data_IF_013985168778
#
_entry.id   IF_013985168778
#
_cell.length_a   1.000
_cell.length_b   1.000
_cell.length_c   1.000
_cell.angle_alpha   90.00
_cell.angle_beta   90.00
_cell.angle_gamma   90.00
#
_symmetry.space_group_name_H-M   'P 1'
#
loop_
_entity.id
_entity.type
_entity.pdbx_description
1 polymer ?
#
# COMPACT_ATOMS: atom_id res chain seq x y z
N UNK A 1 -10.63 -6.72 -28.25
CA UNK A 1 -8.90 -7.29 -28.47
C UNK A 1 -8.51 -7.40 -29.38
N UNK A 2 -7.54 -6.35 -29.87
CA UNK A 2 -6.99 -5.87 -30.93
C UNK A 2 -5.95 -7.27 -31.50
N UNK A 3 -6.58 -8.21 -32.05
CA UNK A 3 -5.49 -9.33 -31.94
C UNK A 3 -4.08 -8.70 -32.80
N UNK A 4 -2.58 -8.82 -32.57
CA UNK A 4 -1.69 -8.60 -33.36
C UNK A 4 -1.39 -9.34 -34.68
N UNK A 5 -1.06 -8.99 -35.70
CA UNK A 5 -0.95 -10.40 -36.95
C UNK A 5 0.66 -10.71 -36.34
N UNK A 6 1.04 -12.33 -36.89
CA UNK A 6 1.80 -12.96 -36.14
C UNK A 6 2.86 -12.66 -36.26
N UNK A 7 3.18 -11.60 -37.83
CA UNK A 7 4.78 -10.69 -37.78
C UNK A 7 4.95 -9.87 -37.06
N UNK A 8 4.35 -9.19 -36.37
CA UNK A 8 4.37 -8.28 -35.19
C UNK A 8 4.98 -8.83 -33.77
N UNK A 9 4.24 -10.14 -33.55
CA UNK A 9 4.48 -10.83 -32.36
C UNK A 9 5.98 -11.83 -32.59
N UNK A 10 6.46 -11.89 -33.62
CA UNK A 10 7.81 -11.95 -33.69
C UNK A 10 8.90 -11.17 -33.93
N UNK A 11 8.71 -10.20 -34.21
CA UNK A 11 9.62 -8.79 -34.15
C UNK A 11 9.52 -8.15 -32.10
N UNK A 12 8.29 -8.14 -31.61
CA UNK A 12 8.54 -7.91 -30.08
C UNK A 12 9.35 -9.21 -29.44
N UNK A 13 8.98 -10.54 -29.85
CA UNK A 13 10.25 -11.58 -28.92
C UNK A 13 11.61 -11.41 -29.31
N UNK A 14 11.64 -10.88 -30.75
CA UNK A 14 13.49 -10.70 -31.45
C UNK A 14 13.79 -9.71 -30.07
N UNK A 15 13.24 -8.47 -30.06
CA UNK A 15 13.37 -7.29 -29.35
C UNK A 15 13.57 -7.42 -28.03
N UNK A 16 12.63 -8.31 -27.06
CA UNK A 16 12.81 -8.99 -25.81
C UNK A 16 13.78 -9.79 -25.38
N UNK A 17 13.99 -10.52 -26.89
CA UNK A 17 15.24 -11.71 -26.11
C UNK A 17 16.62 -10.66 -26.39
N UNK A 18 16.48 -9.72 -27.28
CA UNK A 18 18.42 -8.78 -27.49
C UNK A 18 18.03 -7.81 -26.32
N UNK A 19 16.95 -7.43 -25.73
CA UNK A 19 17.25 -6.59 -24.45
C UNK A 19 16.93 -7.15 -22.98
N UNK A 20 16.76 -8.33 -23.09
CA UNK A 20 16.59 -9.07 -21.83
C UNK A 20 15.40 -8.83 -20.89
N UNK A 21 13.92 -8.23 -21.93
CA UNK A 21 12.99 -7.56 -21.04
C UNK A 21 12.53 -8.46 -21.32
N UNK A 22 10.96 -8.20 -20.86
CA UNK A 22 9.67 -9.23 -21.49
C UNK A 22 8.72 -8.44 -22.46
N UNK A 23 8.25 -9.13 -22.89
CA UNK A 23 7.15 -8.93 -24.18
C UNK A 23 6.46 -7.80 -24.00
N UNK A 24 5.99 -7.58 -22.84
CA UNK A 24 4.96 -7.13 -22.18
C UNK A 24 5.69 -5.52 -22.02
N UNK A 25 6.86 -5.80 -21.67
CA UNK A 25 7.57 -4.18 -21.61
C UNK A 25 7.82 -3.69 -22.87
N UNK A 26 8.28 -4.32 -23.73
CA UNK A 26 8.72 -4.17 -25.18
C UNK A 26 7.57 -3.32 -25.65
N UNK A 27 6.40 -4.27 -25.35
CA UNK A 27 4.89 -3.70 -25.78
C UNK A 27 4.62 -2.22 -25.80
N UNK A 28 4.89 -2.64 -24.22
CA UNK A 28 4.32 -1.41 -23.35
C UNK A 28 5.55 -0.19 -23.57
N UNK A 29 6.57 -0.17 -24.35
CA UNK A 29 7.79 1.09 -24.53
C UNK A 29 7.76 1.35 -25.66
N UNK A 30 7.03 0.44 -26.28
CA UNK A 30 6.64 0.90 -28.23
C UNK A 30 5.53 1.26 -27.99
N UNK A 31 4.88 1.39 -27.48
CA UNK A 31 3.09 1.93 -26.76
C UNK A 31 3.20 3.11 -26.43
N UNK A 32 4.00 3.16 -25.62
CA UNK A 32 4.52 4.55 -24.93
C UNK A 32 5.76 5.08 -25.81
N UNK A 33 5.69 5.72 -26.82
CA UNK A 33 7.09 6.68 -27.55
C UNK A 33 7.43 7.71 -26.11
N UNK A 34 8.97 6.90 -26.33
CA UNK A 34 9.87 7.67 -24.90
C UNK A 34 9.30 9.39 -24.68
N UNK A 35 8.37 9.49 -24.33
CA UNK A 35 7.88 11.01 -24.21
C UNK A 35 8.99 11.72 -23.57
N UNK A 36 9.72 12.84 -24.32
CA UNK A 36 10.62 13.71 -24.02
C UNK A 36 9.82 14.82 -22.66
N UNK A 37 8.77 14.74 -22.63
CA UNK A 37 8.08 15.55 -21.53
C UNK A 37 7.35 14.75 -20.12
N UNK A 38 7.58 13.04 -20.17
CA UNK A 38 7.17 12.74 -19.43
C UNK A 38 8.65 13.23 -17.94
N UNK A 39 8.03 13.43 -17.07
CA UNK A 39 8.88 14.07 -15.63
C UNK A 39 9.52 13.03 -15.04
N UNK A 40 11.16 12.95 -15.11
CA UNK A 40 12.12 12.14 -14.59
C UNK A 40 11.33 11.34 -13.01
N UNK A 41 11.10 9.96 -13.47
CA UNK A 41 10.83 9.39 -12.48
C UNK A 41 11.62 9.54 -10.90
N UNK A 42 10.99 10.19 -10.12
CA UNK A 42 11.51 10.92 -8.51
C UNK A 42 12.28 10.12 -8.36
N UNK A 43 14.16 10.19 -7.81
CA UNK A 43 15.11 9.72 -7.89
C UNK A 43 14.55 9.54 -5.98
N UNK A 44 14.59 7.88 -5.19
CA UNK A 44 14.58 7.55 -4.18
C UNK A 44 14.97 8.33 -3.67
N UNK A 45 14.59 9.09 -2.01
CA UNK A 45 15.29 9.85 -1.73
C UNK A 45 16.25 9.53 -0.61
N UNK A 46 17.42 10.14 -0.52
CA UNK A 46 18.63 9.89 0.98
C UNK A 46 18.38 9.01 2.39
N UNK A 47 19.05 8.16 2.22
CA UNK A 47 18.69 7.55 3.71
C UNK A 47 19.16 8.35 4.77
N UNK A 48 18.49 8.11 5.83
CA UNK A 48 19.08 9.00 6.80
C UNK A 48 20.09 8.08 7.73
N UNK A 49 21.47 8.32 8.35
CA UNK A 49 22.58 7.82 8.95
C UNK A 49 21.88 8.05 10.34
N UNK A 50 22.60 7.12 11.42
CA UNK A 50 22.67 6.62 12.34
C UNK A 50 22.65 8.44 13.35
N UNK A 51 23.71 9.14 12.77
CA UNK A 51 24.14 10.03 12.92
C UNK A 51 22.94 11.27 13.06
N UNK A 52 22.02 11.28 12.17
CA UNK A 52 21.17 11.99 11.30
C UNK A 52 19.90 11.52 12.98
N UNK A 53 19.82 10.69 12.92
CA UNK A 53 18.99 10.11 13.91
C UNK A 53 19.11 10.06 15.04
N UNK A 54 20.29 10.36 15.63
CA UNK A 54 20.71 10.63 16.84
C UNK A 54 20.94 12.43 16.91
N UNK A 55 20.90 13.04 16.12
CA UNK A 55 20.86 14.23 16.03
C UNK A 55 19.28 14.75 15.82
N UNK A 56 18.55 14.42 15.76
CA UNK A 56 16.64 14.47 15.49
C UNK A 56 16.44 14.31 17.47
N UNK A 57 16.48 13.26 17.74
CA UNK A 57 16.20 12.55 18.47
C UNK A 57 16.62 13.43 20.09
N UNK A 58 18.12 14.37 19.83
CA UNK A 58 18.79 15.50 20.57
C UNK A 58 17.85 16.86 20.28
N UNK A 59 17.86 17.13 19.48
CA UNK A 59 17.28 18.22 18.75
C UNK A 59 15.20 18.21 19.26
N UNK A 60 14.94 17.13 19.26
CA UNK A 60 13.74 17.46 19.46
C UNK A 60 13.65 17.12 21.03
N UNK A 61 14.05 16.23 21.66
CA UNK A 61 13.53 15.23 23.06
C UNK A 61 14.81 16.81 23.89
N UNK A 62 15.93 16.95 23.78
CA UNK A 62 16.62 17.81 24.89
C UNK A 62 16.09 19.23 24.53
N UNK A 63 16.30 19.20 23.19
CA UNK A 63 16.42 20.89 22.57
C UNK A 63 14.87 21.37 22.19
N UNK A 64 14.43 20.77 22.56
CA UNK A 64 12.74 20.77 22.26
C UNK A 64 12.01 21.95 21.19
N UNK A 65 13.25 21.65 20.29
CA UNK A 65 12.74 22.22 18.74
C UNK A 65 11.75 21.71 17.95
N UNK A 66 11.05 22.56 17.02
CA UNK A 66 10.18 22.36 15.98
C UNK A 66 10.61 21.51 14.79
N UNK A 67 9.82 20.94 14.53
CA UNK A 67 10.36 19.69 13.02
C UNK A 67 11.15 21.10 11.94
N UNK A 68 10.85 22.03 11.72
CA UNK A 68 10.93 22.84 10.92
C UNK A 68 12.53 23.42 11.43
N UNK A 69 12.59 24.15 12.12
CA UNK A 69 13.72 24.27 13.14
C UNK A 69 14.62 23.39 13.19
N UNK A 70 14.17 21.93 13.33
CA UNK A 70 15.31 20.33 13.00
C UNK A 70 15.77 20.89 11.68
N UNK A 71 15.12 20.86 10.70
CA UNK A 71 15.33 20.88 9.16
C UNK A 71 16.07 21.75 8.75
N UNK A 72 16.21 23.31 9.03
CA UNK A 72 16.65 23.97 8.88
C UNK A 72 18.14 24.00 9.44
N UNK A 73 18.17 23.36 10.81
CA UNK A 73 19.31 22.56 11.05
C UNK A 73 20.61 21.57 10.76
N UNK A 74 19.34 20.61 10.04
CA UNK A 74 20.14 19.49 9.23
C UNK A 74 19.87 19.75 7.17
N UNK A 75 20.92 20.46 7.06
CA UNK A 75 21.15 21.47 5.85
C UNK A 75 20.24 20.76 4.80
N UNK A 76 20.07 19.46 4.47
CA UNK A 76 19.46 18.67 3.36
C UNK A 76 18.76 18.14 3.70
N UNK A 77 17.59 18.13 4.91
CA UNK A 77 16.69 17.46 5.25
C UNK A 77 15.12 18.40 5.02
N UNK A 78 13.98 17.61 4.26
CA UNK A 78 12.75 18.55 4.60
C UNK A 78 12.06 18.27 6.20
N UNK A 79 11.50 19.44 6.33
CA UNK A 79 10.38 19.40 7.61
C UNK A 79 9.49 18.28 7.99
N UNK A 80 9.05 17.64 6.43
CA UNK A 80 8.20 16.03 6.56
C UNK A 80 8.99 15.19 6.59
N UNK A 81 10.50 14.84 6.27
CA UNK A 81 11.07 13.93 6.01
C UNK A 81 11.82 13.50 7.53
N UNK A 82 11.94 15.13 8.07
CA UNK A 82 12.57 14.61 9.64
C UNK A 82 11.30 14.12 10.72
N UNK A 83 10.37 14.82 10.15
CA UNK A 83 9.26 14.54 11.09
C UNK A 83 8.56 12.85 10.95
N UNK A 84 8.81 12.51 9.58
CA UNK A 84 8.07 11.17 9.22
C UNK A 84 9.26 10.27 9.71
N UNK A 85 10.32 11.02 9.96
CA UNK A 85 11.62 10.03 9.79
C UNK A 85 11.15 9.34 11.91
N UNK A 86 11.09 10.82 12.50
CA UNK A 86 11.11 10.82 13.89
C UNK A 86 9.57 9.64 14.58
N UNK A 87 8.84 9.82 13.76
CA UNK A 87 7.90 9.49 13.98
C UNK A 87 7.51 7.77 13.88
N UNK A 88 8.09 7.68 12.83
CA UNK A 88 7.74 5.95 12.46
C UNK A 88 9.48 5.04 13.09
N UNK A 89 10.31 5.79 13.49
CA UNK A 89 11.73 5.12 13.51
C UNK A 89 12.35 5.25 14.85
N UNK A 90 12.04 6.51 15.26
CA UNK A 90 12.92 7.53 16.60
C UNK A 90 12.27 7.33 17.75
N UNK A 91 11.28 7.78 17.32
CA UNK A 91 10.18 7.99 19.12
C UNK A 91 9.60 6.59 19.13
N UNK A 92 10.09 6.01 20.73
CA UNK A 92 10.16 4.98 21.36
C UNK A 92 7.72 5.08 21.65
N UNK A 93 7.19 4.40 20.39
CA UNK A 93 5.68 4.27 20.66
C UNK A 93 5.17 2.80 21.28
N UNK A 94 6.00 2.38 21.54
CA UNK A 94 5.93 1.05 22.02
C UNK A 94 5.40 -0.05 20.65
N UNK A 95 4.86 -1.21 21.07
CA UNK A 95 4.50 -1.67 19.59
C UNK A 95 3.56 -0.99 18.27
N UNK A 96 4.30 -0.86 17.59
CA UNK A 96 3.17 -0.23 16.16
C UNK A 96 1.89 -0.82 16.15
N UNK A 97 0.82 0.25 16.73
CA UNK A 97 -0.44 -0.44 16.22
C UNK A 97 -0.67 -0.49 14.93
N UNK A 98 -0.21 -1.70 14.81
CA UNK A 98 -0.64 -2.72 12.96
C UNK A 98 -2.31 -2.57 13.41
N UNK A 99 -2.54 -1.81 12.11
CA UNK A 99 -4.36 -1.21 12.10
C UNK A 99 -4.52 -2.72 12.52
N UNK A 100 -5.68 -2.93 13.16
CA UNK A 100 -5.89 -4.63 14.25
C UNK A 100 -6.30 -4.84 12.90
N UNK A 101 -6.19 -6.29 12.76
CA UNK A 101 -6.65 -7.22 11.34
C UNK A 101 -7.83 -7.48 11.97
N UNK A 102 -8.83 -6.51 12.52
CA UNK A 102 -9.99 -6.98 13.13
C UNK A 102 -10.73 -6.56 11.68
N UNK A 103 -10.58 -4.69 11.25
CA UNK A 103 -11.25 -5.11 9.92
C UNK A 103 -11.09 -5.90 9.04
N UNK A 104 -10.55 -6.87 8.89
CA UNK A 104 -10.75 -8.32 8.32
C UNK A 104 -11.44 -9.35 8.61
N UNK A 105 -12.32 -9.75 7.38
CA UNK A 105 -12.80 -10.98 8.31
C UNK A 105 -11.99 -12.16 8.29
N UNK A 106 -11.62 -12.98 9.19
CA UNK A 106 -11.20 -14.11 8.99
C UNK A 106 -12.23 -15.23 8.35
N UNK A 107 -11.58 -16.18 8.26
CA UNK A 107 -11.67 -17.34 7.28
C UNK A 107 -13.48 -18.13 7.62
N UNK A 108 -12.90 -18.31 9.06
CA UNK A 108 -14.26 -19.00 9.86
C UNK A 108 -15.57 -18.03 10.55
N UNK A 109 -14.79 -16.63 10.39
CA UNK A 109 -15.80 -15.69 10.46
C UNK A 109 -16.75 -15.58 9.11
N UNK A 110 -15.97 -15.66 7.93
CA UNK A 110 -16.51 -15.44 6.71
C UNK A 110 -17.67 -16.68 6.39
N UNK A 111 -16.82 -18.47 6.36
CA UNK A 111 -17.97 -19.02 6.68
C UNK A 111 -18.91 -19.09 7.40
N UNK A 112 -19.00 -18.93 9.04
CA UNK A 112 -20.50 -18.75 9.76
C UNK A 112 -20.89 -17.66 9.32
N UNK A 113 -20.60 -16.78 8.44
CA UNK A 113 -21.55 -15.41 8.01
C UNK A 113 -22.60 -16.70 6.48
N UNK A 114 -21.86 -16.74 5.96
CA UNK A 114 -22.13 -18.01 5.11
C UNK A 114 -23.37 -18.72 5.42
N UNK A 115 -22.89 -19.75 6.67
CA UNK A 115 -24.07 -20.49 6.79
C UNK A 115 -25.58 -20.24 7.61
N UNK A 116 -25.02 -19.01 8.52
CA UNK A 116 -26.06 -18.37 9.08
C UNK A 116 -26.91 -18.11 8.24
N UNK A 117 -26.51 -17.25 6.71
CA UNK A 117 -27.84 -16.53 5.73
C UNK A 117 -28.11 -17.95 5.17
N UNK A 118 -27.43 -18.73 5.01
CA UNK A 118 -28.12 -19.57 4.41
C UNK A 118 -29.11 -20.74 4.70
N UNK A 119 -28.88 -21.17 6.11
CA UNK A 119 -29.95 -21.42 6.85
C UNK A 119 -31.19 -20.55 7.15
N UNK A 120 -31.22 -19.22 6.66
CA UNK A 120 -32.49 -18.68 6.08
C UNK A 120 -33.21 -18.04 7.35
N UNK A 121 -32.88 -18.33 8.76
CA UNK A 121 -33.52 -17.89 9.53
C UNK A 121 -33.22 -16.44 10.29
N UNK A 122 -32.06 -15.65 9.88
CA UNK A 122 -31.40 -14.83 10.76
C UNK A 122 -31.34 -13.28 9.78
N UNK A 123 -31.84 -12.47 10.29
CA UNK A 123 -31.31 -11.03 9.71
C UNK A 123 -30.17 -10.30 10.13
N UNK A 124 -29.48 -10.04 9.01
CA UNK A 124 -28.17 -9.06 9.36
C UNK A 124 -28.37 -8.54 10.46
N UNK A 125 -28.59 -7.58 11.29
CA UNK A 125 -29.24 -7.54 12.81
C UNK A 125 -28.83 -8.30 13.66
N UNK A 126 -29.69 -9.45 13.49
CA UNK A 126 -29.12 -10.78 14.31
C UNK A 126 -28.01 -11.44 13.99
N UNK A 127 -27.33 -11.32 13.17
CA UNK A 127 -26.40 -11.76 13.07
C UNK A 127 -24.93 -11.22 13.37
N UNK A 128 -25.59 -9.65 13.69
CA UNK A 128 -24.35 -8.89 13.73
C UNK A 128 -24.37 -8.92 15.48
N UNK A 129 -25.00 -9.61 16.39
CA UNK A 129 -24.82 -10.13 17.81
C UNK A 129 -23.90 -10.98 18.08
N UNK A 130 -23.69 -12.19 17.26
CA UNK A 130 -22.83 -13.24 17.26
C UNK A 130 -21.42 -12.72 16.52
N UNK A 131 -21.54 -11.98 16.24
CA UNK A 131 -20.06 -11.02 15.73
C UNK A 131 -19.31 -9.82 16.48
N UNK A 132 -18.89 -10.16 17.57
CA UNK A 132 -18.45 -8.78 18.67
C UNK A 132 -17.82 -8.33 17.27
N UNK A 133 -18.11 -6.82 17.54
CA UNK A 133 -17.17 -5.66 16.75
C UNK A 133 -17.36 -5.63 15.20
N UNK A 134 -18.98 -6.19 14.72
CA UNK A 134 -19.14 -5.90 13.49
C UNK A 134 -20.59 -5.59 13.67
N UNK A 135 -21.30 -4.96 12.52
CA UNK A 135 -22.62 -4.39 12.46
C UNK A 135 -22.73 -5.19 11.11
N UNK A 136 -24.57 -5.41 11.41
CA UNK A 136 -25.24 -5.52 10.12
C UNK A 136 -24.85 -4.74 8.58
N UNK A 137 -24.55 -3.96 8.59
CA UNK A 137 -23.92 -3.24 7.19
C UNK A 137 -22.80 -4.04 7.11
N UNK A 138 -21.37 -4.09 7.62
CA UNK A 138 -20.19 -4.77 7.44
C UNK A 138 -20.78 -6.06 7.07
N UNK A 139 -21.43 -6.85 7.48
CA UNK A 139 -22.01 -8.05 7.15
C UNK A 139 -22.43 -8.21 5.82
N UNK A 140 -23.15 -7.53 5.72
CA UNK A 140 -24.04 -7.41 4.20
C UNK A 140 -22.91 -7.22 3.36
N UNK A 141 -22.28 -6.15 3.22
CA UNK A 141 -21.58 -5.68 2.58
C UNK A 141 -19.98 -6.88 2.07
N UNK A 142 -20.23 -7.63 3.26
CA UNK A 142 -18.72 -8.85 3.11
C UNK A 142 -19.35 -9.60 2.19
N UNK A 143 -20.82 -10.28 2.99
CA UNK A 143 -21.08 -11.40 2.31
C UNK A 143 -21.44 -11.41 0.76
N UNK A 144 -22.04 -10.12 0.38
CA UNK A 144 -22.43 -9.51 -1.30
C UNK A 144 -21.15 -9.78 -1.97
N UNK A 145 -19.68 -9.36 -1.50
CA UNK A 145 -18.66 -9.34 -2.23
C UNK A 145 -18.10 -10.63 -1.99
N UNK A 146 -18.34 -12.00 -1.01
CA UNK A 146 -17.88 -13.28 -1.02
C UNK A 146 -19.05 -14.04 -2.14
N UNK A 147 -20.37 -13.66 -2.69
CA UNK A 147 -20.91 -14.06 -3.71
C UNK A 147 -21.22 -13.80 -4.93
N UNK A 148 -20.50 -12.78 -4.77
CA UNK A 148 -20.25 -11.91 -6.15
C UNK A 148 -18.88 -12.17 -6.95
N UNK A 149 -17.82 -13.17 -6.53
CA UNK A 149 -17.01 -13.70 -7.45
C UNK A 149 -15.83 -12.65 -7.09
N UNK A 150 -14.51 -13.57 -6.35
CA UNK A 150 -13.37 -12.31 -7.63
C UNK A 150 -13.07 -12.80 -8.59
N UNK A 151 -13.20 -11.50 -9.39
CA UNK A 151 -13.01 -11.50 -10.69
C UNK A 151 -11.15 -11.54 -10.59
#
# INVERSE_FOLDING_TARGET
MISLRNDQKLKLTQIAIRTGKSIRAVEYALRSPLNPERKPLKTPPRAYTQAEDEEIIRLREQDGLTYAQIATQMQERSTDGVQGRYYRYLQDRGPIRTKDKSWRYTKDEAEQLIRLRKEGHLSFAQIAELFPGRNALSLSSKLSKLMKGRK
#
